data_IF_868273966009
#
_entry.id   IF_868273966009
#
_cell.length_a   1.000
_cell.length_b   1.000
_cell.length_c   1.000
_cell.angle_alpha   90.00
_cell.angle_beta   90.00
_cell.angle_gamma   90.00
#
_symmetry.space_group_name_H-M   'P 1'
#
loop_
_entity.id
_entity.type
_entity.pdbx_description
1 polymer ?
#
# COMPACT_ATOMS: atom_id res chain seq x y z
N UNK A 1 -16.08 51.84 -30.87
CA UNK A 1 -15.79 52.75 -29.89
C UNK A 1 -16.88 52.69 -28.71
N UNK A 2 -16.55 52.65 -27.22
CA UNK A 2 -16.87 53.65 -26.24
C UNK A 2 -18.25 52.83 -25.85
N UNK A 3 -18.58 52.29 -24.81
CA UNK A 3 -18.31 52.55 -23.32
C UNK A 3 -19.06 53.40 -22.48
N UNK A 4 -19.98 53.41 -21.97
CA UNK A 4 -19.80 53.87 -20.48
C UNK A 4 -20.56 55.31 -19.89
N UNK A 5 -20.79 55.33 -19.03
CA UNK A 5 -21.78 56.10 -17.97
C UNK A 5 -23.22 56.36 -17.38
N UNK A 6 -23.42 55.89 -16.36
CA UNK A 6 -23.55 56.54 -15.40
C UNK A 6 -23.13 55.16 -14.11
N UNK A 7 -22.02 55.29 -13.28
CA UNK A 7 -22.02 54.88 -12.47
C UNK A 7 -22.30 56.20 -11.29
N UNK A 8 -22.32 56.20 -9.66
CA UNK A 8 -22.12 56.82 -8.49
C UNK A 8 -23.56 57.38 -8.61
N UNK A 9 -23.78 57.77 -7.24
CA UNK A 9 -23.07 57.28 -5.83
C UNK A 9 -24.98 57.70 -5.04
N UNK A 10 -24.61 56.33 -3.42
CA UNK A 10 -24.80 57.14 -2.91
C UNK A 10 -23.86 56.18 -1.20
N UNK A 11 -22.62 56.21 -0.87
CA UNK A 11 -21.99 55.40 0.53
C UNK A 11 -22.67 56.51 1.40
N UNK A 12 -23.06 55.66 2.55
CA UNK A 12 -22.70 56.03 4.37
C UNK A 12 -24.15 55.71 4.70
N UNK A 13 -23.57 54.74 6.00
CA UNK A 13 -22.48 54.99 6.80
C UNK A 13 -22.67 54.34 8.09
N UNK A 14 -21.41 53.47 8.68
CA UNK A 14 -21.59 53.71 10.37
C UNK A 14 -21.97 52.09 10.20
N UNK A 15 -20.88 51.27 11.25
CA UNK A 15 -21.14 50.17 12.03
C UNK A 15 -21.54 50.43 13.52
N UNK A 16 -22.41 49.65 14.22
CA UNK A 16 -22.88 49.29 15.78
C UNK A 16 -22.55 47.89 16.01
N UNK A 17 -21.60 47.35 16.99
CA UNK A 17 -21.55 46.16 17.64
C UNK A 17 -22.48 45.84 18.61
N UNK A 18 -22.95 44.61 18.66
CA UNK A 18 -23.13 44.01 20.25
C UNK A 18 -24.52 44.52 20.52
N UNK A 19 -25.24 43.52 21.65
CA UNK A 19 -24.19 42.40 22.78
C UNK A 19 -24.83 41.27 22.58
N UNK A 20 -23.88 40.12 22.65
CA UNK A 20 -23.22 39.64 24.41
C UNK A 20 -24.52 38.83 25.33
N UNK A 21 -24.81 37.91 25.32
CA UNK A 21 -25.18 36.96 26.53
C UNK A 21 -24.27 36.16 27.02
N UNK A 22 -23.77 36.42 27.87
CA UNK A 22 -22.58 35.76 28.95
C UNK A 22 -23.81 35.09 30.05
N UNK A 23 -23.70 33.81 30.31
CA UNK A 23 -23.65 33.27 31.86
C UNK A 23 -22.71 32.32 31.77
N UNK A 24 -21.34 32.04 31.90
CA UNK A 24 -21.11 32.26 33.26
C UNK A 24 -20.78 30.41 34.23
N UNK A 25 -19.39 30.58 33.89
CA UNK A 25 -18.73 29.23 34.85
C UNK A 25 -18.68 29.19 35.93
N UNK A 26 -18.96 28.18 36.75
CA UNK A 26 -17.78 27.35 37.74
C UNK A 26 -17.34 25.87 37.14
N UNK A 27 -15.92 25.70 36.28
CA UNK A 27 -15.19 25.74 36.86
C UNK A 27 -14.65 24.66 38.16
N UNK A 28 -13.44 23.88 37.62
CA UNK A 28 -12.78 22.42 38.62
C UNK A 28 -12.96 21.27 39.17
N UNK A 29 -13.13 20.28 38.53
CA UNK A 29 -12.29 19.40 39.57
C UNK A 29 -11.50 18.28 38.37
N UNK A 30 -10.07 17.58 39.22
CA UNK A 30 -9.52 16.86 38.88
C UNK A 30 -9.98 15.89 38.37
N UNK A 31 -9.43 15.07 37.35
CA UNK A 31 -9.47 13.53 37.17
C UNK A 31 -7.75 13.26 37.57
N UNK A 32 -8.27 12.55 38.89
CA UNK A 32 -7.22 11.91 39.83
C UNK A 32 -6.10 10.81 39.20
N UNK A 33 -5.01 10.93 38.85
CA UNK A 33 -4.47 9.36 38.37
C UNK A 33 -4.53 8.52 40.08
N UNK A 34 -5.08 7.22 39.44
CA UNK A 34 -4.87 6.31 40.34
C UNK A 34 -3.51 5.37 40.50
N UNK A 35 -2.53 5.84 40.64
CA UNK A 35 -1.36 4.48 40.93
C UNK A 35 -2.23 3.86 42.35
N UNK A 36 -1.47 2.69 42.37
CA UNK A 36 -1.36 1.98 43.47
C UNK A 36 -0.10 1.35 43.79
N UNK A 37 0.29 1.93 45.06
CA UNK A 37 1.11 1.14 46.02
C UNK A 37 2.51 0.12 45.57
N UNK A 38 3.82 0.86 46.09
CA UNK A 38 4.59 0.65 47.14
C UNK A 38 5.06 -0.42 47.15
N UNK A 39 6.03 -0.65 47.02
CA UNK A 39 7.39 -1.31 47.77
C UNK A 39 8.63 -0.25 48.04
N UNK A 40 8.58 -0.31 49.24
CA UNK A 40 9.47 0.77 50.54
C UNK A 40 10.76 0.65 50.29
N UNK A 41 11.61 2.28 50.84
CA UNK A 41 12.33 2.67 51.13
C UNK A 41 12.60 2.32 52.46
N UNK A 42 14.05 1.76 52.45
CA UNK A 42 14.43 2.27 53.60
C UNK A 42 15.94 2.63 54.11
N UNK A 43 16.05 3.48 54.95
CA UNK A 43 17.43 4.49 54.57
C UNK A 43 18.39 3.98 54.86
N UNK A 44 19.70 5.29 54.39
CA UNK A 44 20.57 5.96 55.34
C UNK A 44 22.31 4.47 55.70
N UNK A 45 22.97 5.37 55.09
CA UNK A 45 24.64 4.91 55.04
C UNK A 45 25.74 5.05 54.39
N UNK A 46 25.89 6.57 54.27
CA UNK A 46 27.60 7.18 53.90
C UNK A 46 28.28 6.47 55.28
N UNK A 47 29.55 6.16 54.33
CA UNK A 47 31.06 6.34 54.73
C UNK A 47 31.59 5.63 53.77
N UNK A 48 32.97 6.51 52.68
CA UNK A 48 33.77 5.72 51.40
C UNK A 48 34.98 5.49 52.37
N UNK A 49 35.34 3.85 51.80
CA UNK A 49 36.99 3.15 52.16
C UNK A 49 37.11 3.18 50.41
N UNK A 50 38.11 4.06 50.26
CA UNK A 50 38.89 4.33 49.23
C UNK A 50 39.89 2.49 49.33
N UNK A 51 39.71 2.46 48.13
CA UNK A 51 40.88 0.90 47.83
C UNK A 51 41.48 1.23 46.37
N UNK A 52 42.68 1.19 46.67
CA UNK A 52 43.61 2.05 45.96
C UNK A 52 43.85 1.26 44.41
N UNK A 53 43.92 2.43 43.08
CA UNK A 53 43.88 1.62 41.76
C UNK A 53 45.81 1.34 41.99
N UNK A 54 45.15 -0.39 41.61
CA UNK A 54 46.31 -0.60 41.21
C UNK A 54 47.30 -0.68 39.72
N UNK A 55 48.11 -0.47 39.17
CA UNK A 55 48.17 -0.23 38.21
C UNK A 55 48.41 -1.40 37.39
N UNK A 56 47.20 -1.67 36.50
CA UNK A 56 47.32 -2.76 35.57
C UNK A 56 47.85 -2.18 34.12
N UNK A 57 48.96 -2.29 33.81
CA UNK A 57 49.63 -2.24 32.73
C UNK A 57 48.92 -2.14 31.58
N UNK A 58 48.69 -1.37 30.80
CA UNK A 58 48.03 -0.56 28.95
C UNK A 58 48.25 -2.65 27.91
N UNK A 59 47.43 -3.17 28.86
CA UNK A 59 47.48 -4.46 27.09
C UNK A 59 46.02 -3.20 26.06
N UNK A 60 46.96 -2.55 25.33
CA UNK A 60 46.16 -2.12 24.03
C UNK A 60 45.04 -3.63 23.39
N UNK A 61 44.38 -3.58 23.71
CA UNK A 61 42.77 -4.54 23.05
C UNK A 61 42.94 -3.30 21.95
N UNK A 62 43.32 -3.45 20.78
CA UNK A 62 42.56 -3.32 19.54
C UNK A 62 41.80 -3.32 19.47
N UNK A 63 40.86 -2.27 19.45
CA UNK A 63 39.32 -2.38 18.98
C UNK A 63 39.60 -2.89 17.43
N UNK A 64 39.49 -4.15 17.24
CA UNK A 64 39.22 -4.02 15.74
C UNK A 64 37.60 -3.77 15.80
N UNK A 65 38.18 -2.73 14.73
CA UNK A 65 36.54 -2.54 14.01
C UNK A 65 36.44 -3.50 12.96
N UNK A 66 35.25 -4.24 13.57
CA UNK A 66 34.54 -5.25 12.83
C UNK A 66 33.70 -4.83 11.80
N UNK A 67 34.62 -4.69 10.46
CA UNK A 67 33.67 -4.26 9.61
C UNK A 67 32.30 -5.37 9.12
N UNK A 68 31.56 -4.72 9.73
CA UNK A 68 30.05 -5.77 9.39
C UNK A 68 30.02 -5.83 8.18
N UNK A 69 30.45 -6.54 7.67
CA UNK A 69 29.63 -7.07 6.12
C UNK A 69 28.60 -6.86 5.43
N UNK A 70 27.77 -5.83 5.04
CA UNK A 70 26.69 -5.86 4.59
C UNK A 70 26.47 -6.94 4.39
N UNK A 71 24.98 -7.68 4.53
CA UNK A 71 24.44 -8.87 4.17
C UNK A 71 24.02 -8.61 2.79
N UNK A 72 24.60 -9.44 2.22
CA UNK A 72 24.44 -9.52 0.74
C UNK A 72 23.22 -9.35 0.10
N UNK A 73 21.86 -10.03 0.81
CA UNK A 73 20.77 -10.14 0.49
C UNK A 73 19.75 -9.19 0.69
N UNK A 74 20.47 -8.03 1.86
CA UNK A 74 20.11 -6.23 2.23
C UNK A 74 18.92 -5.84 1.24
N UNK A 75 20.10 -5.71 -0.03
CA UNK A 75 19.51 -5.04 -1.09
C UNK A 75 19.65 -5.93 -2.50
N UNK A 76 19.14 -6.90 -1.87
CA UNK A 76 19.10 -7.59 -3.26
C UNK A 76 17.08 -7.99 -3.05
N UNK A 77 16.53 -7.77 -4.09
CA UNK A 77 15.41 -7.75 -4.04
C UNK A 77 14.84 -9.10 -5.48
N UNK A 78 14.17 -10.02 -4.53
CA UNK A 78 13.94 -11.25 -5.06
C UNK A 78 12.10 -11.05 -5.91
N UNK A 79 11.52 -11.22 -7.08
CA UNK A 79 10.33 -11.26 -7.34
C UNK A 79 9.50 -12.16 -6.04
N UNK A 80 8.10 -11.64 -6.44
CA UNK A 80 6.93 -12.13 -5.69
C UNK A 80 7.11 -13.32 -5.49
N UNK A 81 7.03 -14.01 -4.27
CA UNK A 81 7.17 -15.31 -3.77
C UNK A 81 8.32 -16.11 -3.54
N UNK A 82 9.48 -15.03 -3.30
CA UNK A 82 10.67 -15.76 -3.66
C UNK A 82 11.42 -14.78 -2.40
N UNK A 83 12.94 -15.49 -1.53
CA UNK A 83 13.34 -14.91 -0.66
C UNK A 83 14.58 -15.05 -0.98
N UNK A 84 15.70 -13.78 -0.58
CA UNK A 84 17.10 -13.73 -0.82
C UNK A 84 18.07 -14.76 0.50
N UNK A 85 18.18 -15.70 -0.36
CA UNK A 85 19.31 -16.55 0.85
C UNK A 85 21.25 -16.52 -0.44
N UNK A 86 22.16 -17.01 0.57
CA UNK A 86 23.44 -16.73 0.11
C UNK A 86 23.41 -18.25 0.16
N UNK A 87 24.34 -18.11 -1.09
CA UNK A 87 24.75 -19.77 -1.47
C UNK A 87 26.34 -20.04 -0.51
N UNK A 88 26.86 -21.42 -0.85
CA UNK A 88 27.88 -21.33 -0.42
C UNK A 88 29.19 -20.71 -0.44
N UNK A 89 28.83 -19.53 -1.52
CA UNK A 89 30.02 -18.89 -2.42
C UNK A 89 29.62 -17.32 -1.70
N UNK A 90 28.63 -17.60 -0.74
CA UNK A 90 28.47 -15.97 -0.28
C UNK A 90 27.46 -15.19 -0.98
N UNK A 91 26.87 -15.24 -2.22
CA UNK A 91 26.58 -15.18 -3.29
C UNK A 91 25.11 -15.18 -2.77
N UNK A 92 24.36 -13.84 -3.41
CA UNK A 92 22.53 -13.59 -3.10
C UNK A 92 21.93 -14.15 -4.07
N UNK A 93 21.01 -15.48 -3.67
CA UNK A 93 20.58 -16.14 -4.50
C UNK A 93 18.72 -15.97 -4.35
N UNK A 94 17.82 -15.82 -5.07
CA UNK A 94 16.55 -15.96 -5.11
C UNK A 94 15.62 -17.63 -4.83
N UNK A 95 15.64 -17.59 -3.73
CA UNK A 95 14.70 -19.21 -3.58
C UNK A 95 13.31 -19.10 -3.29
N UNK A 96 12.15 -19.95 -3.50
CA UNK A 96 11.09 -19.78 -2.86
C UNK A 96 10.84 -19.56 -1.90
N UNK A 97 10.19 -18.50 -0.90
CA UNK A 97 9.47 -18.83 0.11
C UNK A 97 9.17 -19.70 0.61
N UNK A 98 9.24 -19.68 1.92
CA UNK A 98 8.22 -20.75 3.03
C UNK A 98 6.84 -20.05 2.86
N UNK A 99 5.83 -20.86 3.16
CA UNK A 99 4.58 -20.36 3.06
C UNK A 99 4.60 -20.16 4.69
N UNK A 100 4.94 -20.97 5.60
CA UNK A 100 4.87 -20.53 7.02
C UNK A 100 5.96 -19.49 7.42
N UNK A 101 6.22 -18.98 6.99
CA UNK A 101 7.52 -17.18 7.28
C UNK A 101 6.75 -16.29 7.00
N UNK A 102 5.64 -16.46 6.71
CA UNK A 102 4.65 -15.49 5.98
C UNK A 102 3.95 -15.06 7.68
N UNK A 103 3.84 -13.75 7.84
CA UNK A 103 2.97 -13.10 8.60
C UNK A 103 1.58 -13.62 8.69
N UNK A 104 1.19 -14.31 9.72
CA UNK A 104 -0.65 -14.39 9.84
C UNK A 104 -1.57 -13.33 9.62
N UNK A 105 -2.68 -13.47 8.36
CA UNK A 105 -3.16 -12.54 8.53
C UNK A 105 -4.39 -11.69 9.30
N UNK A 106 -4.03 -10.44 9.76
CA UNK A 106 -4.78 -9.65 10.50
C UNK A 106 -6.16 -9.71 10.63
N UNK A 107 -6.43 -9.66 9.28
CA UNK A 107 -8.52 -9.95 9.25
C UNK A 107 -8.34 -10.63 7.66
N UNK A 108 -9.68 -10.87 7.38
CA UNK A 108 -10.03 -11.24 6.43
C UNK A 108 -9.86 -10.48 5.01
N UNK A 109 -9.83 -9.51 4.85
CA UNK A 109 -9.17 -8.82 3.88
C UNK A 109 -8.03 -8.56 3.44
N UNK A 110 -6.95 -9.30 4.22
CA UNK A 110 -5.82 -9.47 3.55
C UNK A 110 -5.89 -11.34 3.19
N UNK A 111 -6.89 -11.78 3.29
CA UNK A 111 -6.91 -12.68 2.65
C UNK A 111 -7.08 -12.73 0.69
N UNK A 112 -6.48 -13.36 0.21
CA UNK A 112 -6.57 -13.64 -1.46
C UNK A 112 -7.33 -14.87 -1.57
N UNK A 113 -8.05 -14.77 -2.99
CA UNK A 113 -8.78 -16.03 -3.77
C UNK A 113 -7.87 -16.04 -5.24
N UNK A 114 -7.56 -17.57 -5.25
CA UNK A 114 -6.87 -17.93 -6.58
C UNK A 114 -8.50 -18.47 -7.60
N UNK A 115 -7.72 -18.33 -8.68
CA UNK A 115 -8.68 -18.55 -9.83
C UNK A 115 -9.12 -19.99 -9.55
N UNK A 116 -8.72 -20.92 -8.82
CA UNK A 116 -8.99 -22.23 -8.88
C UNK A 116 -10.24 -22.24 -7.96
N UNK A 117 -10.80 -21.14 -7.24
CA UNK A 117 -11.77 -20.30 -6.27
C UNK A 117 -11.35 -21.42 -4.93
N UNK A 118 -9.95 -21.28 -4.54
CA UNK A 118 -9.42 -21.23 -3.06
C UNK A 118 -8.74 -20.07 -2.81
N UNK A 119 -9.46 -19.80 -1.03
CA UNK A 119 -8.72 -19.29 -0.24
C UNK A 119 -7.62 -19.41 0.12
N UNK A 120 -6.51 -18.29 0.10
CA UNK A 120 -5.03 -18.25 0.61
C UNK A 120 -5.71 -17.15 1.71
N UNK A 121 -4.41 -17.24 3.09
CA UNK A 121 -4.29 -16.49 3.97
C UNK A 121 -4.02 -15.41 3.82
N UNK A 122 -2.84 -15.04 2.62
CA UNK A 122 -2.39 -13.96 2.48
C UNK A 122 -1.88 -13.86 0.78
N UNK A 123 -1.56 -12.79 0.05
CA UNK A 123 -1.00 -12.87 -0.85
C UNK A 123 0.52 -13.25 -0.95
N UNK A 124 1.12 -13.47 0.18
CA UNK A 124 2.65 -13.84 0.36
C UNK A 124 2.44 -15.43 0.45
N UNK A 125 1.39 -16.31 1.30
CA UNK A 125 1.12 -17.41 1.03
C UNK A 125 0.68 -17.77 -0.33
N UNK A 126 0.11 -17.44 -1.34
CA UNK A 126 -0.22 -17.62 -2.71
C UNK A 126 0.95 -17.66 -3.05
N UNK A 127 1.87 -16.48 -3.33
CA UNK A 127 3.21 -16.59 -4.01
C UNK A 127 3.86 -17.38 -3.62
N UNK A 128 4.05 -17.39 -2.49
CA UNK A 128 4.83 -18.80 -2.01
C UNK A 128 4.58 -20.02 -1.97
N UNK A 129 3.02 -20.45 -2.07
CA UNK A 129 2.74 -21.92 -2.90
C UNK A 129 2.97 -21.64 -4.31
N UNK A 130 2.56 -20.49 -5.47
CA UNK A 130 2.60 -20.75 -6.62
C UNK A 130 4.59 -20.58 -6.77
N UNK A 131 5.20 -20.22 -6.53
CA UNK A 131 6.66 -20.46 -6.42
C UNK A 131 7.36 -21.47 -6.88
N UNK A 132 6.58 -22.44 -5.72
CA UNK A 132 7.19 -24.23 -5.62
C UNK A 132 6.77 -24.96 -6.66
N UNK A 133 5.42 -24.18 -7.77
CA UNK A 133 5.48 -25.04 -9.00
C UNK A 133 5.40 -24.44 -9.83
N UNK A 134 6.49 -23.24 -9.94
CA UNK A 134 7.16 -22.99 -10.87
C UNK A 134 7.37 -23.97 -12.35
N UNK A 135 7.46 -23.61 -13.21
CA UNK A 135 8.06 -24.65 -14.34
C UNK A 135 6.97 -25.64 -14.74
N UNK A 136 6.00 -25.70 -13.48
CA UNK A 136 4.78 -27.02 -14.00
C UNK A 136 3.62 -26.60 -14.63
N UNK A 137 2.80 -27.28 -15.51
CA UNK A 137 1.22 -26.70 -16.20
C UNK A 137 0.56 -26.07 -14.76
N UNK A 138 0.45 -26.39 -13.75
CA UNK A 138 -0.01 -26.47 -12.93
C UNK A 138 0.22 -24.61 -12.34
N UNK A 139 1.23 -24.17 -12.09
CA UNK A 139 1.57 -23.36 -11.76
C UNK A 139 1.57 -22.08 -12.64
N UNK A 140 1.78 -22.14 -13.91
CA UNK A 140 1.47 -21.82 -14.99
C UNK A 140 0.42 -21.18 -15.21
N UNK A 141 -0.59 -21.70 -14.28
CA UNK A 141 -2.15 -21.78 -14.20
C UNK A 141 -2.75 -21.01 -13.61
N UNK A 142 -2.36 -21.14 -12.10
CA UNK A 142 -2.26 -20.75 -11.19
C UNK A 142 -2.27 -19.26 -11.09
N UNK A 143 -3.64 -18.50 -10.89
CA UNK A 143 -3.29 -16.86 -10.53
C UNK A 143 -4.04 -16.52 -9.54
N UNK A 144 -3.82 -15.33 -8.97
CA UNK A 144 -4.27 -14.57 -7.93
C UNK A 144 -5.49 -13.77 -8.91
N UNK A 145 -6.83 -14.24 -8.43
CA UNK A 145 -8.19 -13.83 -9.19
C UNK A 145 -8.64 -12.52 -8.71
N UNK A 146 -8.71 -12.44 -7.06
CA UNK A 146 -8.94 -11.42 -6.24
C UNK A 146 -8.62 -11.52 -5.46
N UNK A 147 -8.44 -9.97 -4.28
CA UNK A 147 -8.10 -9.53 -2.89
C UNK A 147 -9.38 -9.83 -1.82
N UNK A 148 -9.32 -10.65 -1.16
CA UNK A 148 -10.36 -11.28 -0.18
C UNK A 148 -10.16 -12.55 -0.25
N UNK A 149 -11.32 -13.42 0.63
CA UNK A 149 -11.36 -14.46 0.40
C UNK A 149 -12.65 -14.68 -0.33
N UNK A 150 -12.32 -16.08 -1.02
CA UNK A 150 -13.17 -16.08 -2.09
C UNK A 150 -14.79 -16.28 -1.52
N UNK A 151 -15.64 -15.98 -2.53
CA UNK A 151 -17.17 -15.30 -2.84
C UNK A 151 -17.46 -15.94 -4.09
N UNK A 152 -19.29 -15.84 -3.93
CA UNK A 152 -19.77 -15.99 -4.90
C UNK A 152 -19.67 -15.10 -5.97
N UNK A 153 -19.16 -14.93 -6.94
CA UNK A 153 -19.11 -14.26 -8.63
C UNK A 153 -20.27 -14.78 -9.36
N UNK A 154 -21.16 -13.31 -9.59
CA UNK A 154 -22.44 -13.77 -10.64
C UNK A 154 -21.47 -13.87 -11.90
N UNK A 155 -22.58 -15.13 -12.47
CA UNK A 155 -22.22 -14.82 -13.85
C UNK A 155 -22.26 -13.40 -14.87
N UNK A 156 -21.12 -13.04 -15.26
CA UNK A 156 -21.17 -11.96 -16.07
C UNK A 156 -22.69 -12.00 -17.70
N UNK A 157 -23.56 -11.48 -17.84
CA UNK A 157 -24.68 -11.26 -18.70
C UNK A 157 -24.04 -10.53 -19.75
N UNK A 158 -24.43 -10.70 -21.06
CA UNK A 158 -24.23 -10.21 -22.07
C UNK A 158 -24.34 -8.64 -22.07
N UNK A 159 -25.27 -8.65 -21.79
CA UNK A 159 -25.70 -7.18 -21.68
C UNK A 159 -24.86 -6.33 -20.80
N UNK A 160 -24.25 -6.55 -19.90
CA UNK A 160 -23.24 -6.14 -18.29
C UNK A 160 -21.96 -5.81 -19.55
N UNK A 161 -21.65 -7.00 -20.35
CA UNK A 161 -20.29 -7.29 -21.07
C UNK A 161 -19.92 -6.51 -21.98
N UNK A 162 -21.16 -5.79 -22.71
CA UNK A 162 -21.40 -5.07 -23.91
C UNK A 162 -21.50 -3.61 -23.05
N UNK A 163 -21.66 -3.10 -21.99
CA UNK A 163 -21.80 -1.80 -21.23
C UNK A 163 -20.38 -1.72 -20.88
N UNK A 164 -19.58 -2.97 -20.22
CA UNK A 164 -18.55 -3.00 -19.05
C UNK A 164 -17.47 -1.79 -19.36
N UNK A 165 -16.84 -2.28 -21.14
CA UNK A 165 -15.82 -1.47 -21.47
C UNK A 165 -16.24 0.14 -21.54
N UNK A 166 -17.28 0.62 -21.70
CA UNK A 166 -17.57 2.16 -21.45
C UNK A 166 -17.62 2.50 -20.18
N UNK A 167 -18.04 1.72 -18.74
CA UNK A 167 -18.07 2.05 -17.41
C UNK A 167 -17.23 1.91 -16.91
N UNK A 168 -16.27 1.27 -17.27
CA UNK A 168 -14.81 0.77 -16.76
C UNK A 168 -13.53 1.84 -17.68
N UNK A 169 -14.14 2.53 -18.64
CA UNK A 169 -13.05 3.38 -18.99
C UNK A 169 -13.56 5.28 -18.77
N UNK A 170 -14.84 5.18 -17.84
CA UNK A 170 -15.45 6.27 -17.15
C UNK A 170 -15.26 6.44 -16.06
N UNK A 171 -14.59 5.08 -15.45
CA UNK A 171 -14.08 4.84 -14.01
C UNK A 171 -12.58 5.24 -14.08
N UNK A 172 -11.98 4.65 -14.86
CA UNK A 172 -10.40 4.73 -14.67
C UNK A 172 -10.21 6.64 -14.98
N UNK A 173 -11.08 7.00 -16.16
CA UNK A 173 -10.74 8.63 -16.22
C UNK A 173 -10.97 9.31 -14.50
N UNK A 174 -12.49 8.78 -13.91
CA UNK A 174 -12.40 9.58 -12.74
C UNK A 174 -11.34 9.01 -11.83
N UNK A 175 -11.32 7.85 -11.79
CA UNK A 175 -10.18 7.61 -10.46
C UNK A 175 -9.00 8.39 -10.68
N UNK A 176 -8.06 8.72 -12.37
CA UNK A 176 -7.64 9.36 -12.46
C UNK A 176 -7.52 10.80 -12.40
N UNK A 177 -8.21 11.61 -12.41
CA UNK A 177 -8.93 12.82 -12.07
C UNK A 177 -8.82 12.82 -10.45
N UNK A 178 -9.45 11.87 -9.47
CA UNK A 178 -9.30 12.11 -8.30
C UNK A 178 -7.92 11.87 -7.68
N UNK A 179 -7.13 10.82 -8.55
CA UNK A 179 -6.02 11.01 -7.78
C UNK A 179 -4.65 12.21 -8.35
N UNK A 180 -5.50 12.72 -9.29
CA UNK A 180 -4.77 14.21 -9.78
C UNK A 180 -4.96 15.14 -8.93
N UNK A 181 -5.98 15.25 -8.10
CA UNK A 181 -6.63 16.64 -7.22
C UNK A 181 -6.42 16.32 -6.00
N UNK A 182 -6.08 14.96 -5.94
CA UNK A 182 -5.01 15.05 -4.34
C UNK A 182 -3.98 15.17 -4.45
N UNK A 183 -3.33 15.17 -5.27
CA UNK A 183 -1.73 15.29 -5.03
C UNK A 183 -0.94 16.47 -5.32
N UNK A 184 -1.29 16.69 -3.80
CA UNK A 184 -0.46 17.70 -3.37
C UNK A 184 1.38 17.35 -2.89
N UNK A 185 2.11 17.94 -4.18
CA UNK A 185 3.29 17.76 -4.50
C UNK A 185 3.88 16.71 -5.13
N UNK A 186 3.33 15.62 -5.71
CA UNK A 186 3.84 14.46 -7.11
C UNK A 186 3.94 13.45 -6.10
N UNK A 187 3.55 13.55 -4.36
CA UNK A 187 3.81 12.20 -3.99
C UNK A 187 2.83 11.16 -3.94
N UNK A 188 1.79 11.31 -4.35
CA UNK A 188 0.54 10.25 -4.52
C UNK A 188 0.37 9.53 -5.97
N UNK A 189 0.99 10.50 -6.88
CA UNK A 189 1.16 9.08 -8.80
C UNK A 189 2.08 8.67 -8.80
N UNK A 190 3.34 8.32 -7.35
CA UNK A 190 4.37 7.66 -7.96
C UNK A 190 4.40 6.56 -6.92
N UNK A 191 3.62 6.27 -5.78
CA UNK A 191 3.02 5.44 -5.07
C UNK A 191 1.75 5.13 -4.82
N UNK A 192 1.65 4.35 -6.00
CA UNK A 192 0.34 3.87 -6.34
C UNK A 192 0.30 2.55 -5.20
N UNK A 193 0.06 2.44 -4.26
CA UNK A 193 -0.11 1.64 -3.05
C UNK A 193 -1.64 2.47 -2.56
N UNK A 194 -2.19 1.11 -2.22
CA UNK A 194 -3.65 1.17 -2.80
C UNK A 194 -4.51 2.19 -1.63
N UNK A 195 -4.97 3.14 -2.63
CA UNK A 195 -5.46 4.35 -2.06
C UNK A 195 -7.38 3.91 -2.96
N UNK A 196 -7.65 2.69 -1.76
CA UNK A 196 -8.99 2.37 -1.90
C UNK A 196 -9.48 2.58 -3.13
N UNK A 197 -8.91 1.16 -3.91
CA UNK A 197 -9.49 0.96 -5.31
C UNK A 197 -11.03 1.14 -5.59
N UNK A 198 -11.84 2.06 -6.29
CA UNK A 198 -13.49 2.20 -5.90
C UNK A 198 -13.44 1.20 -6.75
N UNK A 199 -14.71 0.31 -5.97
CA UNK A 199 -15.18 -0.40 -6.22
C UNK A 199 -15.30 -0.73 -7.65
N UNK A 200 -14.56 -1.55 -8.88
CA UNK A 200 -14.77 -1.60 -10.04
C UNK A 200 -16.34 -2.13 -10.37
N UNK A 201 -16.97 -0.87 -11.78
CA UNK A 201 -18.17 -1.55 -12.09
C UNK A 201 -18.33 -2.53 -12.41
N UNK A 202 -19.25 -3.08 -12.09
CA UNK A 202 -19.37 -4.42 -12.50
C UNK A 202 -17.95 -5.75 -13.17
N UNK A 203 -17.45 -6.04 -12.01
CA UNK A 203 -15.86 -6.62 -11.35
C UNK A 203 -16.58 -7.86 -12.41
N UNK A 204 -17.52 -8.65 -11.79
CA UNK A 204 -17.64 -10.02 -12.26
C UNK A 204 -17.30 -9.97 -14.07
N UNK A 205 -17.38 -9.35 -14.73
CA UNK A 205 -17.61 -9.03 -15.71
C UNK A 205 -16.15 -9.15 -16.34
N UNK A 206 -15.13 -8.77 -15.22
CA UNK A 206 -13.69 -8.38 -15.76
C UNK A 206 -12.79 -9.68 -16.44
N UNK A 207 -12.94 -10.72 -15.84
CA UNK A 207 -12.01 -12.09 -16.42
C UNK A 207 -13.11 -12.23 -18.00
N UNK A 208 -14.40 -12.50 -18.00
CA UNK A 208 -15.06 -12.21 -19.92
C UNK A 208 -14.09 -11.33 -20.62
N UNK A 209 -14.52 -10.15 -19.72
CA UNK A 209 -14.31 -9.15 -20.88
C UNK A 209 -12.63 -8.98 -21.43
N UNK A 210 -11.52 -9.76 -20.42
CA UNK A 210 -10.75 -9.37 -21.02
C UNK A 210 -10.10 -10.91 -21.89
N UNK A 211 -10.58 -12.20 -21.65
CA UNK A 211 -10.44 -12.85 -22.31
C UNK A 211 -11.26 -12.85 -23.91
N UNK A 212 -12.03 -12.07 -23.59
CA UNK A 212 -12.62 -11.25 -25.37
C UNK A 212 -11.51 -10.46 -26.02
N UNK A 213 -10.51 -10.17 -25.11
CA UNK A 213 -9.59 -8.90 -25.79
C UNK A 213 -8.67 -9.69 -26.09
N UNK A 214 -8.23 -11.05 -25.65
CA UNK A 214 -7.12 -11.81 -25.44
C UNK A 214 -6.93 -12.57 -27.10
N UNK A 215 -6.34 -11.34 -28.08
CA UNK A 215 -6.73 -11.75 -29.28
C UNK A 215 -6.29 -13.14 -30.13
N UNK A 216 -5.00 -12.97 -29.66
CA UNK A 216 -3.99 -14.22 -29.89
C UNK A 216 -4.26 -15.28 -28.83
N UNK A 217 -4.71 -15.53 -27.89
CA UNK A 217 -5.10 -16.61 -26.80
C UNK A 217 -4.00 -17.29 -26.24
N UNK A 218 -2.65 -16.23 -26.24
CA UNK A 218 -1.52 -16.17 -25.45
C UNK A 218 -1.88 -15.94 -23.55
N UNK A 219 -2.85 -15.75 -23.22
CA UNK A 219 -3.51 -15.50 -22.19
C UNK A 219 -2.81 -14.34 -21.15
N UNK A 220 -2.21 -13.61 -21.63
CA UNK A 220 -1.62 -12.37 -21.34
C UNK A 220 -2.65 -11.20 -22.51
N UNK A 221 -2.68 -10.00 -22.01
CA UNK A 221 -3.42 -8.52 -22.83
C UNK A 221 -2.10 -7.89 -22.91
N UNK A 222 -1.70 -7.29 -24.23
CA UNK A 222 -0.78 -6.16 -24.93
C UNK A 222 -1.57 -5.25 -25.14
N UNK A 223 -0.59 -4.23 -24.86
CA UNK A 223 -0.84 -2.96 -24.58
C UNK A 223 -2.11 -2.75 -25.76
N UNK A 224 -1.54 -3.19 -27.44
CA UNK A 224 -2.39 -3.00 -28.55
C UNK A 224 -3.80 -3.54 -28.00
N UNK A 225 -4.11 -5.02 -27.58
CA UNK A 225 -5.17 -5.54 -27.18
C UNK A 225 -6.09 -4.65 -26.34
N UNK A 226 -5.32 -4.43 -25.16
CA UNK A 226 -5.94 -3.68 -24.09
C UNK A 226 -6.72 -2.08 -24.66
N UNK A 227 -5.63 -1.53 -25.58
CA UNK A 227 -6.42 -0.25 -25.79
C UNK A 227 -7.46 -0.45 -27.17
N UNK A 228 -7.02 -1.36 -28.22
CA UNK A 228 -7.96 -1.67 -28.75
C UNK A 228 -9.58 -1.89 -28.01
N UNK A 229 -9.56 -2.91 -27.41
CA UNK A 229 -10.65 -3.29 -26.08
C UNK A 229 -11.50 -1.68 -25.53
N UNK A 230 -10.72 -1.24 -25.08
CA UNK A 230 -10.68 0.20 -24.38
C UNK A 230 -11.64 1.51 -26.12
N UNK A 231 -11.59 0.73 -27.11
CA UNK A 231 -11.76 1.83 -28.41
C UNK A 231 -10.90 3.04 -28.73
N UNK A 232 -9.68 2.41 -28.21
CA UNK A 232 -8.35 3.44 -28.46
C UNK A 232 -8.09 3.16 -30.20
N UNK A 233 -8.16 3.99 -30.70
CA UNK A 233 -6.90 3.97 -32.53
C UNK A 233 -5.81 3.48 -32.19
N UNK A 234 -5.12 3.12 -33.06
CA UNK A 234 -4.13 2.67 -32.95
C UNK A 234 -2.95 3.48 -33.22
N UNK A 235 -3.38 4.32 -33.48
CA UNK A 235 -2.30 5.52 -34.28
C UNK A 235 -2.53 6.51 -32.70
N UNK A 236 -3.36 6.58 -31.58
CA UNK A 236 -3.89 7.03 -30.67
C UNK A 236 -3.08 5.94 -29.48
N UNK A 237 -2.40 5.08 -29.67
CA UNK A 237 -1.37 4.22 -28.74
C UNK A 237 0.04 5.26 -28.74
N UNK A 238 -0.11 4.93 -27.42
CA UNK A 238 1.41 5.95 -27.50
C UNK A 238 2.25 4.86 -26.09
N UNK A 239 3.24 4.26 -25.97
CA UNK A 239 4.20 3.37 -25.11
C UNK A 239 4.48 4.82 -24.33
N UNK A 240 4.61 6.08 -24.53
CA UNK A 240 5.71 7.03 -23.58
C UNK A 240 4.29 7.29 -22.63
N UNK A 241 3.00 7.24 -22.43
CA UNK A 241 2.11 7.43 -21.72
C UNK A 241 2.20 6.20 -20.69
N UNK A 242 2.79 5.04 -20.76
CA UNK A 242 2.75 3.45 -20.04
C UNK A 242 3.99 3.82 -18.89
N UNK A 243 5.03 5.12 -19.06
CA UNK A 243 6.54 4.87 -18.71
C UNK A 243 6.92 5.21 -17.29
#
# INVERSE_FOLDING_TARGET
MKAWIFFLLCLAGRALAAPQQQEALPDETEVVEETVAEVSEVPVGANPVQVEVGEFEEGAEEAEEEVVAENPCQNHHCKHGKVCELDESNTPMCVCQDPTSCPAPIGEFEKVCSNDNKTFDSSCHFFATKCTLEGTKKGHKLHLDYIGPCKYIPPCLDSELTEFPLRMRDWLKNVLVTLYERDEDNNLLTELAPLRAPLIPMEHCTTRFFETCDLDNDKYIALDEWAGCFGIKEQDIDKDLVI
#
